data_IF_750743393712
#
_entry.id   IF_750743393712
#
_cell.length_a   1.000
_cell.length_b   1.000
_cell.length_c   1.000
_cell.angle_alpha   90.00
_cell.angle_beta   90.00
_cell.angle_gamma   90.00
#
_symmetry.space_group_name_H-M   'P 1'
#
loop_
_entity.id
_entity.type
_entity.pdbx_description
1 polymer ?
#
# COMPACT_ATOMS: atom_id res chain seq x y z
N UNK A 1 -17.10 -1.53 -3.56
CA UNK A 1 -17.38 -1.27 -2.45
C UNK A 1 -16.51 -1.11 -1.28
N UNK A 2 -16.58 -0.81 -0.15
CA UNK A 2 -15.59 -0.36 0.73
C UNK A 2 -15.37 -1.79 1.73
N UNK A 3 -14.33 -2.50 1.97
CA UNK A 3 -14.54 -3.48 2.78
C UNK A 3 -14.65 -3.51 3.96
N UNK A 4 -15.87 -4.29 4.78
CA UNK A 4 -16.42 -4.38 6.41
C UNK A 4 -15.50 -4.45 7.58
N UNK A 5 -14.36 -4.82 6.95
CA UNK A 5 -13.01 -5.58 8.04
C UNK A 5 -11.95 -5.47 7.68
N UNK A 6 -11.10 -5.08 8.26
CA UNK A 6 -9.84 -4.94 8.56
C UNK A 6 -9.18 -6.46 8.62
N UNK A 7 -9.59 -6.96 8.56
CA UNK A 7 -8.60 -8.87 8.78
C UNK A 7 -8.30 -9.32 7.37
N UNK A 8 -7.12 -9.91 7.78
CA UNK A 8 -6.47 -10.22 6.24
C UNK A 8 -5.47 -11.57 6.78
N UNK A 9 -5.66 -12.55 5.56
CA UNK A 9 -4.84 -13.30 5.94
C UNK A 9 -3.59 -13.71 4.81
N UNK A 10 -2.39 -14.60 5.39
CA UNK A 10 -1.36 -14.30 4.31
C UNK A 10 -1.89 -15.22 2.98
N UNK A 11 -1.33 -14.05 1.37
CA UNK A 11 -2.10 -14.43 0.60
C UNK A 11 -3.36 -13.95 -0.10
N UNK A 12 -3.79 -13.49 1.11
CA UNK A 12 -4.95 -11.97 0.83
C UNK A 12 -4.50 -10.67 -0.19
N UNK A 13 -5.21 -9.94 -1.09
CA UNK A 13 -4.78 -8.91 -1.40
C UNK A 13 -5.52 -7.82 -0.54
N UNK A 14 -4.54 -6.86 -0.01
CA UNK A 14 -4.87 -5.45 0.65
C UNK A 14 -5.41 -4.73 -1.03
N UNK A 15 -6.49 -4.51 -0.74
CA UNK A 15 -6.67 -3.59 -2.22
C UNK A 15 -6.76 -1.58 -1.40
N UNK A 16 -5.61 -1.02 -2.62
CA UNK A 16 -5.79 0.46 -1.40
C UNK A 16 -5.91 1.23 -3.05
N UNK A 17 -6.77 2.20 -2.02
CA UNK A 17 -7.18 3.03 -3.43
C UNK A 17 -6.45 4.88 -2.74
N UNK A 18 -5.77 5.18 -3.89
CA UNK A 18 -5.13 6.86 -3.46
C UNK A 18 -6.12 7.78 -4.29
N UNK A 19 -7.15 8.60 -3.89
CA UNK A 19 -7.87 9.15 -5.03
C UNK A 19 -8.03 11.09 -4.20
N UNK A 20 -8.51 11.86 -5.04
CA UNK A 20 -8.56 13.11 -5.04
C UNK A 20 -9.94 14.10 -5.42
N UNK A 21 -10.28 14.62 -4.20
CA UNK A 21 -12.10 15.03 -4.50
C UNK A 21 -11.39 16.49 -5.06
N UNK A 22 -11.57 16.19 -6.51
CA UNK A 22 -11.46 17.70 -7.58
C UNK A 22 -12.86 18.20 -7.43
N UNK A 23 -13.25 19.22 -6.81
CA UNK A 23 -14.16 20.02 -6.65
C UNK A 23 -14.09 20.92 -7.70
N UNK A 24 -13.76 22.01 -7.16
CA UNK A 24 -13.82 22.91 -8.38
C UNK A 24 -12.49 23.16 -9.12
N UNK A 25 -11.23 22.40 -9.00
CA UNK A 25 -9.57 21.97 -9.89
C UNK A 25 -10.31 21.75 -10.92
N UNK A 26 -8.46 21.92 -11.38
CA UNK A 26 -8.69 21.75 -13.07
C UNK A 26 -8.15 19.96 -12.66
N UNK A 27 -8.46 19.53 -14.00
CA UNK A 27 -8.62 18.05 -13.54
C UNK A 27 -6.79 17.39 -13.18
N UNK A 28 -6.87 16.95 -11.97
CA UNK A 28 -5.39 16.52 -11.09
C UNK A 28 -5.24 14.96 -11.47
N UNK A 29 -4.12 14.52 -11.45
CA UNK A 29 -3.56 13.33 -11.56
C UNK A 29 -3.06 13.40 -10.29
N UNK A 30 -3.71 11.95 -10.03
CA UNK A 30 -2.85 11.34 -8.24
C UNK A 30 -1.88 10.25 -8.54
N UNK A 31 -0.65 10.45 -8.08
CA UNK A 31 0.74 9.82 -8.12
C UNK A 31 0.80 9.39 -6.64
N UNK A 32 1.78 8.35 -6.37
CA UNK A 32 1.85 7.54 -4.96
C UNK A 32 3.43 7.94 -5.12
N UNK A 33 4.12 8.59 -4.56
CA UNK A 33 5.31 8.38 -4.48
C UNK A 33 6.69 7.57 -3.65
N UNK A 34 5.72 7.49 -2.48
CA UNK A 34 6.37 6.39 -1.61
C UNK A 34 5.27 5.60 -0.17
N UNK A 35 5.37 4.27 0.09
CA UNK A 35 4.13 3.67 1.18
C UNK A 35 5.12 2.87 2.19
N UNK A 36 5.26 3.12 3.15
CA UNK A 36 5.62 2.53 4.48
C UNK A 36 4.36 1.99 5.04
N UNK A 37 4.98 0.39 5.30
CA UNK A 37 4.09 -0.24 6.68
C UNK A 37 4.62 -0.16 7.51
N UNK A 38 4.02 0.02 8.89
CA UNK A 38 4.82 0.08 10.03
C UNK A 38 3.39 -0.92 11.12
N UNK A 39 3.81 -1.30 12.60
CA UNK A 39 3.22 -1.61 13.08
C UNK A 39 2.22 -0.72 13.82
N UNK A 40 2.94 0.65 14.04
CA UNK A 40 2.05 1.84 14.71
C UNK A 40 1.84 2.51 13.85
N UNK A 41 1.20 3.31 13.97
CA UNK A 41 1.20 5.13 13.10
C UNK A 41 2.02 5.84 12.95
N UNK A 42 3.13 5.31 13.22
CA UNK A 42 4.39 6.43 13.24
C UNK A 42 5.16 5.75 12.14
N UNK A 43 5.55 6.39 11.17
CA UNK A 43 6.26 6.54 9.87
C UNK A 43 7.70 5.68 9.91
N UNK A 44 8.53 6.28 11.49
CA UNK A 44 10.08 6.20 11.54
C UNK A 44 9.83 5.12 12.62
N UNK A 45 8.83 4.30 13.01
CA UNK A 45 8.96 2.76 13.86
C UNK A 45 9.45 2.29 13.01
N UNK A 46 10.23 1.02 14.30
CA UNK A 46 10.79 -0.21 13.84
C UNK A 46 9.61 -0.90 13.87
N UNK A 47 9.28 -2.22 13.13
CA UNK A 47 9.94 -3.01 11.87
C UNK A 47 8.93 -1.66 11.01
N UNK A 48 9.60 -1.28 9.97
CA UNK A 48 9.66 -0.71 8.83
C UNK A 48 9.31 -1.44 7.02
N UNK A 49 8.82 -1.42 6.70
CA UNK A 49 8.69 -2.25 5.26
C UNK A 49 8.31 -1.12 4.36
N UNK A 50 9.00 -0.57 3.36
CA UNK A 50 8.73 -0.13 2.38
C UNK A 50 8.12 -0.78 1.12
N UNK A 51 7.25 -0.86 0.99
CA UNK A 51 6.48 -1.07 -0.71
C UNK A 51 6.50 -0.80 -1.78
N UNK A 52 6.16 0.63 -1.50
CA UNK A 52 6.12 1.81 -2.60
C UNK A 52 7.57 3.03 -2.25
N UNK A 53 8.83 3.08 -3.04
CA UNK A 53 9.88 3.78 -3.02
C UNK A 53 10.55 4.18 -3.88
N UNK A 54 11.21 5.20 -4.30
CA UNK A 54 12.05 5.23 -5.56
C UNK A 54 10.60 6.18 -6.52
N UNK A 55 10.10 7.30 -6.30
CA UNK A 55 9.19 7.84 -6.70
C UNK A 55 7.89 7.01 -7.59
N UNK A 56 7.24 6.46 -7.11
CA UNK A 56 6.22 5.10 -7.07
C UNK A 56 6.53 4.10 -8.16
N UNK A 57 7.72 3.36 -7.32
CA UNK A 57 8.23 2.33 -7.71
C UNK A 57 7.23 1.34 -6.83
N UNK A 58 6.55 0.12 -7.16
CA UNK A 58 6.32 -0.82 -6.36
C UNK A 58 7.40 -1.92 -6.28
N UNK A 59 7.98 -1.73 -5.12
CA UNK A 59 9.46 -2.80 -4.90
C UNK A 59 8.75 -4.02 -4.19
N UNK A 60 7.72 -3.94 -3.59
CA UNK A 60 7.18 -5.49 -2.80
C UNK A 60 7.41 -6.41 -3.79
N UNK A 61 6.61 -6.63 -4.96
CA UNK A 61 6.79 -7.37 -6.17
C UNK A 61 7.93 -7.94 -6.51
N UNK A 62 9.02 -6.89 -7.08
CA UNK A 62 10.31 -7.52 -7.11
C UNK A 62 11.13 -7.85 -5.51
N UNK A 63 11.11 -7.76 -4.82
CA UNK A 63 11.92 -7.95 -3.47
C UNK A 63 11.10 -9.84 -3.06
N UNK A 64 9.78 -9.89 -2.94
CA UNK A 64 9.44 -10.94 -2.51
C UNK A 64 8.73 -11.99 -3.37
N UNK A 65 8.66 -11.18 -4.52
CA UNK A 65 7.91 -12.16 -5.97
C UNK A 65 6.57 -12.19 -5.89
N UNK A 66 6.21 -10.96 -4.97
CA UNK A 66 4.59 -11.12 -4.68
C UNK A 66 3.76 -10.86 -5.82
N UNK A 67 2.35 -11.22 -5.93
CA UNK A 67 1.20 -10.07 -6.88
C UNK A 67 1.17 -9.31 -7.02
N UNK A 68 1.80 -8.46 -5.57
CA UNK A 68 1.31 -7.03 -5.65
C UNK A 68 1.83 -6.10 -6.92
N UNK A 69 1.21 -5.10 -7.40
CA UNK A 69 0.66 -4.21 -9.01
C UNK A 69 0.14 -3.49 -8.29
N UNK A 70 0.24 -2.27 -9.20
CA UNK A 70 -0.51 -1.33 -10.22
C UNK A 70 -1.97 -1.70 -10.84
N UNK A 71 -3.33 -1.40 -10.47
CA UNK A 71 -4.10 -1.69 -11.21
C UNK A 71 -4.06 -0.80 -12.40
N UNK A 72 -4.60 -1.09 -14.01
CA UNK A 72 -5.15 -0.24 -14.50
C UNK A 72 -5.91 1.25 -14.06
N UNK A 73 -5.56 2.31 -14.76
CA UNK A 73 -6.71 3.48 -14.33
C UNK A 73 -7.84 3.49 -15.01
N UNK A 74 -8.70 3.67 -14.44
CA UNK A 74 -10.33 3.75 -14.69
C UNK A 74 -10.70 5.41 -14.75
N UNK A 75 -10.16 5.95 -13.36
CA UNK A 75 -10.38 7.11 -13.40
C UNK A 75 -8.81 8.10 -13.15
N UNK A 76 -8.93 9.58 -13.56
CA UNK A 76 -7.28 10.06 -14.06
C UNK A 76 -7.00 10.32 -12.09
N UNK A 77 -8.03 10.76 -11.59
CA UNK A 77 -7.89 11.36 -9.70
C UNK A 77 -7.90 10.12 -9.43
N UNK A 78 -7.85 8.81 -9.47
CA UNK A 78 -7.93 7.78 -8.69
C UNK A 78 -6.55 6.55 -8.91
N UNK A 79 -5.71 6.60 -8.13
CA UNK A 79 -5.03 5.22 -8.00
C UNK A 79 -5.16 4.18 -7.19
N UNK A 80 -5.04 2.92 -8.08
CA UNK A 80 -5.23 1.83 -6.93
C UNK A 80 -4.02 0.69 -7.33
N UNK A 81 -3.71 0.02 -6.51
CA UNK A 81 -2.72 -0.92 -6.24
C UNK A 81 -3.11 -2.13 -5.24
N UNK A 82 -2.61 -3.13 -5.52
CA UNK A 82 -2.55 -4.12 -4.57
C UNK A 82 -1.98 -4.56 -3.72
N UNK A 83 -1.38 -4.73 -2.99
CA UNK A 83 -0.44 -5.37 -1.73
C UNK A 83 -1.14 -6.84 -1.41
N UNK A 84 -0.10 -7.93 -1.57
CA UNK A 84 -0.57 -9.27 -0.92
C UNK A 84 -0.12 -9.03 0.82
N UNK A 85 -1.05 -9.75 1.36
CA UNK A 85 -1.27 -9.49 2.83
C UNK A 85 0.18 -10.38 3.30
N UNK A 86 1.05 -9.78 4.21
CA UNK A 86 2.03 -9.95 5.04
C UNK A 86 2.05 -9.49 6.48
N UNK A 87 3.13 -9.86 7.23
CA UNK A 87 2.99 -9.55 8.73
C UNK A 87 4.49 -9.61 9.05
N UNK A 88 4.65 -8.63 9.91
CA UNK A 88 6.49 -8.48 10.94
C UNK A 88 6.21 -9.46 11.38
N UNK A 89 7.61 -9.99 11.48
CA UNK A 89 8.08 -11.13 12.22
C UNK A 89 8.13 -9.93 13.64
N UNK A 90 7.18 -10.88 14.89
CA UNK A 90 6.96 -10.19 15.65
C UNK A 90 8.81 -10.79 16.00
N UNK A 91 9.14 -10.22 16.64
CA UNK A 91 11.00 -10.08 17.72
C UNK A 91 10.44 -10.80 18.43
N UNK A 92 10.76 -12.48 18.44
CA UNK A 92 10.59 -13.46 19.90
C UNK A 92 11.23 -12.64 20.99
N UNK A 93 10.32 -11.58 21.73
CA UNK A 93 11.19 -11.32 22.89
C UNK A 93 11.51 -12.48 24.05
N UNK A 94 12.51 -13.08 23.33
CA UNK A 94 12.55 -14.28 24.14
C UNK A 94 12.73 -13.88 25.95
N UNK A 95 12.55 -14.87 26.69
CA UNK A 95 12.80 -15.24 28.07
C UNK A 95 14.07 -14.51 28.58
#
# INVERSE_FOLDING_TARGET
>A
FERPSNQYYLGDFINIEASVRSYNHVPLRVFVDSCVATSVPDTNAIPRYAFIENNGCLVDAKLTGSGSRFMQRTQIDKLQFQLEAFRFQQEISGF
#
